data_IF_873582818690
#
_entry.id   IF_873582818690
#
_cell.length_a   1.000
_cell.length_b   1.000
_cell.length_c   1.000
_cell.angle_alpha   90.00
_cell.angle_beta   90.00
_cell.angle_gamma   90.00
#
_symmetry.space_group_name_H-M   'P 1'
#
loop_
_entity.id
_entity.type
_entity.pdbx_description
1 polymer ?
#
# COMPACT_ATOMS: atom_id res chain seq x y z
N UNK A 1 -10.95 4.26 32.91
CA UNK A 1 -11.10 4.44 31.67
C UNK A 1 -10.43 4.95 30.94
N UNK A 2 -10.19 4.24 29.76
CA UNK A 2 -8.76 4.69 28.94
C UNK A 2 -9.53 5.71 27.89
N UNK A 3 -8.37 7.00 28.07
CA UNK A 3 -9.15 7.97 26.86
C UNK A 3 -9.14 7.06 25.34
N UNK A 4 -9.83 7.28 25.13
CA UNK A 4 -9.85 6.36 23.21
C UNK A 4 -8.98 7.75 22.60
N UNK A 5 -7.95 7.23 22.19
CA UNK A 5 -7.31 8.28 21.29
C UNK A 5 -8.23 8.81 19.86
N UNK A 6 -8.76 10.17 19.90
CA UNK A 6 -9.21 10.47 18.85
C UNK A 6 -8.43 10.88 17.33
N UNK A 7 -8.23 9.73 16.71
CA UNK A 7 -7.77 9.83 15.32
C UNK A 7 -8.13 10.50 14.15
N UNK A 8 -7.24 11.36 13.91
CA UNK A 8 -7.31 11.46 12.77
C UNK A 8 -7.55 10.84 11.09
N UNK A 9 -8.57 10.88 9.95
CA UNK A 9 -8.63 10.03 9.12
C UNK A 9 -7.13 9.40 8.46
N UNK A 10 -5.67 10.53 8.68
CA UNK A 10 -4.52 10.01 7.65
C UNK A 10 -3.68 9.45 8.87
N UNK A 11 -3.33 7.89 8.21
CA UNK A 11 -2.39 7.25 9.01
C UNK A 11 -0.59 7.46 8.16
N UNK A 12 0.13 6.87 8.84
CA UNK A 12 1.39 7.19 8.59
C UNK A 12 1.79 5.46 7.95
N UNK A 13 2.15 5.29 6.87
CA UNK A 13 1.81 4.28 5.85
C UNK A 13 3.81 3.75 6.44
N UNK A 14 4.56 2.93 7.01
CA UNK A 14 5.89 2.89 7.41
C UNK A 14 6.81 1.89 5.42
N UNK A 15 5.79 1.72 4.49
CA UNK A 15 6.37 0.52 3.66
C UNK A 15 7.22 1.71 2.80
N UNK A 16 7.18 2.73 2.66
CA UNK A 16 7.62 4.04 1.84
C UNK A 16 8.63 4.85 2.41
N UNK A 17 9.07 4.34 3.51
CA UNK A 17 10.11 5.51 4.42
C UNK A 17 11.17 5.84 3.57
N UNK A 18 11.37 7.44 3.91
CA UNK A 18 12.92 7.96 3.29
C UNK A 18 14.17 6.43 3.19
N UNK A 19 15.18 6.85 1.91
CA UNK A 19 15.80 5.74 2.51
C UNK A 19 16.91 6.90 1.81
N UNK A 20 18.37 6.01 2.57
CA UNK A 20 19.52 6.61 2.03
C UNK A 20 20.10 6.42 1.10
N UNK A 21 19.96 5.35 0.10
CA UNK A 21 19.95 4.87 -0.89
C UNK A 21 18.86 4.21 -1.53
N UNK A 22 18.69 4.40 -2.68
CA UNK A 22 17.41 3.98 -3.23
C UNK A 22 17.63 2.88 -3.49
N UNK A 23 18.13 1.90 -4.15
CA UNK A 23 19.33 0.87 -4.53
C UNK A 23 18.98 -0.19 -3.20
N UNK A 24 19.63 0.41 -1.82
CA UNK A 24 18.76 -0.47 -0.64
C UNK A 24 18.15 0.08 0.30
N UNK A 25 17.39 -0.57 0.05
CA UNK A 25 15.31 -0.73 0.77
C UNK A 25 15.91 -0.42 2.09
N UNK A 26 16.63 -0.78 3.00
CA UNK A 26 17.41 -1.45 3.99
C UNK A 26 17.97 -0.11 4.81
N UNK A 27 18.46 0.86 3.85
CA UNK A 27 18.74 1.93 4.38
C UNK A 27 18.45 3.39 4.70
N UNK A 28 17.28 2.86 5.72
CA UNK A 28 16.25 3.76 6.48
C UNK A 28 16.94 5.00 6.42
N UNK A 29 16.60 6.52 5.76
CA UNK A 29 17.34 7.69 6.63
C UNK A 29 16.11 8.15 7.68
N UNK A 30 16.61 7.55 9.21
CA UNK A 30 16.09 7.25 10.72
C UNK A 30 16.20 9.15 10.91
N UNK A 31 17.19 10.26 10.40
CA UNK A 31 16.82 11.50 10.56
C UNK A 31 15.61 11.90 10.40
N UNK A 32 15.54 11.44 8.74
CA UNK A 32 14.53 12.75 7.99
C UNK A 32 12.80 11.78 8.82
N UNK A 33 12.59 10.24 8.98
CA UNK A 33 12.00 9.73 9.98
C UNK A 33 11.98 9.89 10.84
N UNK A 34 12.48 10.41 12.18
CA UNK A 34 12.09 11.19 13.15
C UNK A 34 11.46 12.58 12.81
N UNK A 35 12.11 13.23 12.35
CA UNK A 35 11.70 14.38 11.84
C UNK A 35 9.99 14.70 11.37
N UNK A 36 10.00 13.69 10.33
CA UNK A 36 8.73 13.36 9.64
C UNK A 36 7.46 13.00 11.12
N UNK A 37 8.08 12.02 11.76
CA UNK A 37 6.89 11.63 12.97
C UNK A 37 6.53 11.83 14.08
N UNK A 38 8.14 13.21 14.34
CA UNK A 38 7.41 14.61 15.44
C UNK A 38 6.35 15.05 14.77
N UNK A 39 6.35 15.76 13.22
CA UNK A 39 5.79 16.94 13.15
C UNK A 39 4.38 16.17 12.49
N UNK A 40 4.67 14.95 12.30
CA UNK A 40 2.82 14.34 12.18
C UNK A 40 2.40 14.11 13.54
N UNK A 41 2.75 14.02 14.46
CA UNK A 41 2.56 13.53 15.61
C UNK A 41 1.88 14.85 16.66
N UNK A 42 2.84 15.98 15.72
CA UNK A 42 2.59 17.94 16.96
C UNK A 42 1.39 17.86 16.28
N UNK A 43 1.19 17.88 14.81
CA UNK A 43 -0.41 17.80 14.17
C UNK A 43 -0.83 17.40 14.93
N UNK A 44 -1.45 16.07 15.61
CA UNK A 44 -2.73 15.57 15.97
C UNK A 44 -2.91 14.36 15.26
N UNK A 45 -1.78 14.13 14.47
CA UNK A 45 -2.07 12.56 13.63
C UNK A 45 -1.20 11.53 14.33
N UNK A 46 -2.14 9.94 14.35
CA UNK A 46 -1.60 9.29 15.43
C UNK A 46 -1.57 7.97 15.32
N UNK A 47 -1.96 8.05 13.88
CA UNK A 47 -1.92 5.75 13.35
C UNK A 47 -0.82 6.08 12.41
N UNK A 48 -0.07 4.51 12.74
CA UNK A 48 1.47 4.34 12.25
C UNK A 48 1.07 2.95 11.89
N UNK A 49 1.29 2.51 10.49
CA UNK A 49 0.74 1.15 10.00
C UNK A 49 2.70 0.82 9.39
N UNK A 50 2.84 -0.33 9.59
CA UNK A 50 3.99 -1.40 9.63
C UNK A 50 3.90 -2.56 8.97
N UNK A 51 4.56 -3.65 9.01
CA UNK A 51 4.81 -4.76 8.33
C UNK A 51 5.98 -5.28 8.46
N UNK A 52 5.94 -6.63 9.57
CA UNK A 52 7.46 -7.44 8.87
C UNK A 52 8.05 -7.51 7.94
N UNK A 53 7.70 -7.62 6.78
CA UNK A 53 8.51 -7.76 5.83
C UNK A 53 9.48 -5.87 4.99
N UNK A 54 8.63 -4.81 5.36
CA UNK A 54 9.01 -3.80 4.93
C UNK A 54 10.24 -3.38 5.45
N UNK A 55 10.84 -2.44 4.14
CA UNK A 55 12.60 -2.39 4.03
C UNK A 55 13.77 -3.32 4.41
N UNK A 56 13.32 -4.24 3.80
CA UNK A 56 14.04 -5.75 4.19
C UNK A 56 14.17 -6.00 5.53
N UNK A 57 13.15 -5.90 6.41
CA UNK A 57 12.85 -6.27 7.51
C UNK A 57 13.02 -5.25 8.71
N UNK A 58 13.59 -3.86 8.01
CA UNK A 58 14.17 -3.03 8.76
C UNK A 58 13.29 -1.65 9.37
N UNK A 59 11.83 -1.61 8.49
CA UNK A 59 10.55 -0.47 9.14
C UNK A 59 10.43 -0.84 10.81
N UNK A 60 10.12 -2.20 11.03
CA UNK A 60 9.85 -2.20 12.82
C UNK A 60 10.64 -1.33 13.27
N UNK A 61 11.95 -1.40 13.18
CA UNK A 61 13.31 -1.17 14.00
C UNK A 61 12.96 0.78 14.16
N UNK A 62 12.92 0.91 12.66
CA UNK A 62 12.70 2.42 12.26
C UNK A 62 11.58 3.23 12.81
N UNK A 63 10.18 2.54 12.99
CA UNK A 63 9.10 2.66 13.64
C UNK A 63 9.43 2.60 15.76
N UNK A 64 10.26 1.49 15.99
CA UNK A 64 10.93 1.72 17.06
C UNK A 64 11.49 2.47 17.70
N UNK A 65 12.68 3.36 16.52
CA UNK A 65 13.84 4.49 16.72
C UNK A 65 12.97 5.61 16.68
N UNK A 66 12.19 5.64 16.04
CA UNK A 66 11.52 7.16 15.35
C UNK A 66 9.92 7.58 15.89
N UNK A 67 9.27 6.10 16.68
CA UNK A 67 8.19 7.12 17.50
C UNK A 67 8.61 6.45 18.45
N UNK A 68 8.07 4.73 18.76
CA UNK A 68 8.32 4.02 19.96
C UNK A 68 8.97 4.53 21.33
N UNK A 69 10.59 4.80 21.41
CA UNK A 69 11.50 5.30 22.32
C UNK A 69 11.52 7.26 22.34
N UNK A 70 10.43 7.67 21.94
CA UNK A 70 10.62 8.81 21.65
C UNK A 70 9.01 9.65 21.99
N UNK A 71 8.36 8.69 21.62
CA UNK A 71 6.91 9.19 22.14
C UNK A 71 5.96 8.30 23.43
N UNK A 72 5.21 8.68 24.32
CA UNK A 72 4.70 8.32 25.63
C UNK A 72 3.57 7.14 24.29
N UNK A 73 3.58 5.86 24.97
CA UNK A 73 2.89 4.96 24.43
C UNK A 73 1.29 5.05 24.34
N UNK A 74 0.44 5.63 25.06
CA UNK A 74 -0.45 6.14 25.14
C UNK A 74 -0.96 7.62 24.55
N UNK A 75 -0.02 8.11 23.02
CA UNK A 75 -0.15 9.19 22.19
C UNK A 75 0.04 8.83 21.17
N UNK A 76 0.08 7.26 20.43
CA UNK A 76 -0.06 6.92 19.58
C UNK A 76 -0.73 5.69 19.31
N UNK A 77 -1.47 5.21 18.47
CA UNK A 77 -1.70 3.90 17.34
C UNK A 77 -1.18 2.78 16.63
N UNK A 78 -0.63 2.16 16.64
CA UNK A 78 0.35 1.06 16.04
C UNK A 78 0.13 -0.09 15.73
N UNK A 79 -0.01 -0.60 14.38
CA UNK A 79 -0.38 -1.11 13.66
C UNK A 79 0.73 -1.86 12.64
N UNK A 80 0.23 -3.47 13.07
CA UNK A 80 1.46 -4.63 12.67
C UNK A 80 0.63 -5.81 11.92
N UNK A 81 1.29 -7.08 10.77
CA UNK A 81 1.11 -7.66 10.76
C UNK A 81 1.26 -9.15 10.76
N UNK A 82 0.96 -9.97 10.46
CA UNK A 82 1.14 -11.40 10.88
C UNK A 82 1.47 -11.66 9.62
N UNK A 83 2.80 -11.90 8.98
CA UNK A 83 3.31 -12.12 7.28
C UNK A 83 3.31 -13.53 7.26
N UNK A 84 1.56 -13.88 6.64
CA UNK A 84 1.07 -15.40 6.22
C UNK A 84 2.41 -15.94 5.42
N UNK A 85 3.43 -15.18 4.56
CA UNK A 85 3.77 -15.79 3.16
C UNK A 85 5.36 -16.19 3.58
N UNK A 86 5.40 -16.54 5.32
CA UNK A 86 6.60 -16.96 5.72
C UNK A 86 6.16 -18.14 6.55
N UNK A 87 4.62 -17.95 6.81
CA UNK A 87 4.26 -19.27 8.18
C UNK A 87 4.32 -20.79 6.90
N UNK A 88 4.88 -22.22 7.70
CA UNK A 88 5.16 -23.48 7.58
C UNK A 88 4.38 -23.88 8.43
N UNK A 89 4.10 -23.50 9.56
CA UNK A 89 3.86 -24.55 10.53
C UNK A 89 3.36 -23.72 11.73
N UNK A 90 2.53 -24.19 12.56
CA UNK A 90 1.30 -22.90 13.33
C UNK A 90 2.15 -22.44 14.99
N UNK A 91 3.36 -22.90 14.90
CA UNK A 91 4.42 -22.26 16.15
C UNK A 91 5.19 -21.06 15.53
N UNK A 92 5.21 -20.95 14.08
CA UNK A 92 5.86 -19.78 13.31
C UNK A 92 4.84 -18.62 13.96
N UNK A 93 3.49 -18.70 13.92
CA UNK A 93 2.61 -17.20 14.47
C UNK A 93 2.98 -16.89 15.83
N UNK A 94 3.17 -17.52 16.73
CA UNK A 94 3.91 -17.33 17.88
C UNK A 94 4.98 -16.45 17.95
N UNK A 95 6.25 -17.12 17.04
CA UNK A 95 7.77 -16.59 16.84
C UNK A 95 7.52 -15.33 16.23
N UNK A 96 6.85 -14.96 14.83
CA UNK A 96 6.81 -14.02 14.41
C UNK A 96 5.95 -12.81 15.39
N UNK A 97 5.35 -12.90 15.61
CA UNK A 97 4.23 -11.67 16.72
C UNK A 97 5.56 -11.48 17.95
N UNK A 98 5.86 -12.19 18.84
CA UNK A 98 7.11 -12.10 19.54
C UNK A 98 8.34 -11.03 19.17
N UNK A 99 8.73 -11.33 17.99
CA UNK A 99 9.62 -10.90 17.19
C UNK A 99 9.28 -9.64 16.75
N UNK A 100 7.93 -9.16 16.56
CA UNK A 100 7.07 -8.10 15.98
C UNK A 100 7.66 -7.28 17.31
N UNK A 101 7.07 -7.50 18.24
CA UNK A 101 7.31 -6.77 19.63
C UNK A 101 8.20 -6.39 20.06
N UNK A 102 9.15 -7.57 20.03
CA UNK A 102 10.48 -6.92 20.31
C UNK A 102 11.15 -5.85 18.95
N UNK A 103 10.87 -6.11 17.96
CA UNK A 103 11.44 -5.40 17.05
C UNK A 103 10.92 -3.89 16.98
N UNK A 104 9.44 -3.70 17.69
CA UNK A 104 8.78 -2.12 17.76
C UNK A 104 8.94 -2.10 19.21
N UNK A 105 9.30 -2.93 19.98
CA UNK A 105 9.88 -1.79 21.31
C UNK A 105 8.48 -1.94 22.51
N UNK A 106 7.07 -2.89 21.99
CA UNK A 106 5.69 -2.73 22.31
C UNK A 106 5.23 -3.62 22.87
N UNK A 107 4.32 -4.04 24.10
CA UNK A 107 3.97 -5.04 24.55
C UNK A 107 2.57 -5.26 24.20
N UNK A 108 2.01 -4.43 22.72
CA UNK A 108 0.91 -4.61 22.54
C UNK A 108 0.88 -4.10 20.81
N UNK A 109 0.27 -4.15 19.90
CA UNK A 109 -0.60 -3.43 19.06
C UNK A 109 -1.88 -3.35 19.19
N UNK A 110 -1.87 -1.64 19.03
CA UNK A 110 -3.56 -1.13 18.84
C UNK A 110 -4.01 -2.06 17.40
N UNK A 111 -3.80 -2.56 16.48
CA UNK A 111 -4.22 -3.07 15.50
C UNK A 111 -2.87 -4.12 14.65
N UNK A 112 -4.03 -5.57 14.95
CA UNK A 112 -2.94 -7.06 14.73
C UNK A 112 -3.90 -7.09 13.26
N UNK A 113 -3.04 -7.44 12.01
CA UNK A 113 -3.95 -8.46 10.72
C UNK A 113 -3.40 -9.36 10.27
N UNK A 114 -3.40 -10.16 9.60
CA UNK A 114 -3.16 -10.89 8.26
C UNK A 114 -3.08 -10.45 7.16
N UNK A 115 -1.62 -10.69 7.22
CA UNK A 115 -1.22 -9.94 6.15
C UNK A 115 -1.26 -10.19 4.50
N UNK A 116 -1.61 -9.29 3.74
CA UNK A 116 -1.67 -10.04 2.53
C UNK A 116 -2.30 -11.08 2.14
N UNK A 117 -3.66 -10.83 2.85
CA UNK A 117 -4.89 -12.23 2.36
C UNK A 117 -5.13 -11.99 0.78
N UNK A 118 -4.83 -12.98 -0.21
CA UNK A 118 -5.32 -13.54 -0.89
C UNK A 118 -5.74 -15.00 -0.79
N UNK A 119 -6.72 -15.70 -2.05
CA UNK A 119 -6.71 -17.03 -2.00
C UNK A 119 -5.78 -17.99 -1.50
N UNK A 120 -4.98 -18.21 -1.85
CA UNK A 120 -3.56 -19.00 -1.75
C UNK A 120 -2.82 -18.80 -0.09
N UNK A 121 -3.15 -17.34 0.23
CA UNK A 121 -3.01 -17.42 2.22
C UNK A 121 -3.99 -17.25 2.85
N UNK A 122 -5.36 -17.14 2.45
CA UNK A 122 -7.18 -17.52 3.45
C UNK A 122 -6.46 -19.13 3.69
N UNK A 123 -6.38 -20.04 2.50
CA UNK A 123 -6.43 -21.36 2.36
C UNK A 123 -4.84 -21.51 3.67
N UNK A 124 -4.20 -21.27 3.68
CA UNK A 124 -2.61 -21.05 5.03
C UNK A 124 -3.16 -20.84 6.14
N UNK A 125 -3.99 -20.05 6.07
CA UNK A 125 -4.46 -19.33 7.65
C UNK A 125 -5.55 -19.92 7.98
N UNK A 126 -6.24 -20.44 7.22
CA UNK A 126 -7.04 -21.77 8.04
C UNK A 126 -6.44 -23.16 8.17
N UNK A 127 -5.84 -23.46 7.41
CA UNK A 127 -4.48 -24.62 7.72
C UNK A 127 -4.39 -24.62 8.83
N UNK A 128 -3.48 -23.15 9.56
CA UNK A 128 -2.89 -23.14 10.30
C UNK A 128 -3.17 -22.37 11.65
N UNK A 129 -4.66 -22.40 11.60
CA UNK A 129 -5.75 -21.67 12.24
C UNK A 129 -5.19 -20.13 12.50
N UNK A 130 -4.89 -19.50 11.51
CA UNK A 130 -3.91 -17.87 11.85
C UNK A 130 -5.67 -16.83 12.55
N UNK A 131 -6.72 -17.05 12.02
CA UNK A 131 -7.42 -16.60 12.38
C UNK A 131 -7.88 -16.73 14.12
N UNK A 132 -7.82 -18.08 14.27
CA UNK A 132 -8.19 -18.16 15.89
C UNK A 132 -6.82 -17.59 16.99
N UNK A 133 -5.28 -17.75 16.24
CA UNK A 133 -4.45 -16.90 16.86
C UNK A 133 -4.34 -15.60 16.92
N UNK A 134 -4.98 -14.76 15.85
CA UNK A 134 -5.68 -13.02 16.27
C UNK A 134 -6.39 -13.02 17.27
N UNK A 135 -7.71 -13.18 17.03
CA UNK A 135 -8.09 -13.69 18.16
C UNK A 135 -7.67 -13.88 19.90
N UNK A 136 -7.14 -15.14 19.71
CA UNK A 136 -6.28 -15.36 21.12
C UNK A 136 -5.54 -14.07 21.37
N UNK A 137 -4.75 -13.68 20.58
CA UNK A 137 -4.04 -12.55 20.53
C UNK A 137 -5.18 -11.14 21.22
N UNK A 138 -6.06 -10.88 20.75
CA UNK A 138 -7.29 -9.79 21.16
C UNK A 138 -7.41 -10.68 22.69
N UNK A 139 -8.10 -11.56 22.86
CA UNK A 139 -8.23 -11.72 24.16
C UNK A 139 -7.53 -11.92 25.06
N UNK A 140 -6.02 -11.71 24.55
CA UNK A 140 -4.95 -11.96 26.09
C UNK A 140 -4.65 -10.27 25.88
N UNK A 141 -5.36 -9.34 25.70
CA UNK A 141 -5.10 -7.98 25.04
C UNK A 141 -3.81 -7.59 24.74
N UNK A 142 -2.98 -8.58 23.48
CA UNK A 142 -1.59 -8.29 22.71
C UNK A 142 -2.41 -7.30 21.70
N UNK A 143 -3.54 -7.29 21.02
CA UNK A 143 -3.87 -7.28 20.18
C UNK A 143 -5.39 -6.44 20.34
N UNK A 144 -5.62 -4.74 20.50
CA UNK A 144 -7.04 -4.58 20.41
C UNK A 144 -7.80 -4.44 19.77
N UNK A 145 -7.22 -4.44 18.60
CA UNK A 145 -8.30 -4.70 17.10
C UNK A 145 -7.53 -5.34 16.14
N UNK A 146 -8.25 -6.77 15.59
CA UNK A 146 -8.00 -7.31 14.78
C UNK A 146 -8.49 -7.74 13.25
N UNK A 147 -7.49 -7.83 12.05
CA UNK A 147 -8.21 -8.14 11.12
C UNK A 147 -7.61 -8.64 9.91
N UNK A 148 -7.58 -8.11 8.53
CA UNK A 148 -6.49 -8.21 7.29
C UNK A 148 -6.74 -7.54 6.72
N UNK A 149 -5.26 -7.40 5.81
CA UNK A 149 -5.27 -6.80 4.64
C UNK A 149 -5.06 -7.52 3.57
N UNK A 150 -6.43 -7.01 2.32
CA UNK A 150 -6.61 -7.87 1.81
C UNK A 150 -6.24 -7.67 -0.05
N UNK A 151 -6.35 -8.56 -0.92
CA UNK A 151 -5.51 -8.40 -1.95
C UNK A 151 -6.22 -9.56 -3.06
N UNK A 152 -7.95 -9.79 -2.76
CA UNK A 152 -8.47 -10.34 -4.17
C UNK A 152 -9.75 -9.96 -4.26
N UNK A 153 -10.82 -11.04 -4.58
CA UNK A 153 -12.49 -10.21 -4.86
C UNK A 153 -13.10 -10.72 -3.34
N UNK A 154 -14.08 -9.82 -4.79
CA UNK A 154 -15.33 -9.34 -3.38
C UNK A 154 -15.81 -10.85 -2.87
N UNK A 155 -16.51 -12.14 -3.92
CA UNK A 155 -16.38 -13.18 -3.71
C UNK A 155 -15.86 -13.64 -2.14
N UNK A 156 -14.45 -13.72 -2.44
CA UNK A 156 -13.68 -14.35 -1.47
C UNK A 156 -13.64 -13.57 -0.01
N UNK A 157 -13.51 -12.18 0.01
CA UNK A 157 -13.76 -11.45 1.24
C UNK A 157 -15.42 -11.53 1.55
N UNK A 158 -16.06 -11.83 1.17
CA UNK A 158 -17.65 -12.76 2.01
C UNK A 158 -17.36 -13.30 2.07
N UNK A 159 -16.85 -14.30 1.58
CA UNK A 159 -16.69 -15.79 2.26
C UNK A 159 -15.55 -15.86 3.69
N UNK A 160 -14.68 -15.03 3.37
CA UNK A 160 -14.01 -14.89 4.82
C UNK A 160 -14.84 -14.44 5.48
N UNK A 161 -15.71 -12.64 5.53
CA UNK A 161 -16.39 -12.57 6.43
C UNK A 161 -17.65 -13.10 6.99
N UNK A 162 -17.82 -13.75 6.49
CA UNK A 162 -18.84 -14.78 6.80
C UNK A 162 -18.51 -15.72 8.29
N UNK A 163 -17.74 -16.41 7.86
CA UNK A 163 -16.62 -17.88 8.42
C UNK A 163 -15.96 -16.65 9.80
N UNK A 164 -15.53 -15.18 9.44
CA UNK A 164 -15.19 -14.71 10.53
C UNK A 164 -15.80 -13.61 11.45
N UNK A 165 -16.49 -13.58 11.56
CA UNK A 165 -17.19 -12.24 11.78
C UNK A 165 -16.72 -11.80 13.29
N UNK A 166 -15.99 -12.28 14.01
CA UNK A 166 -15.12 -11.67 15.05
C UNK A 166 -14.20 -10.77 15.22
N UNK A 167 -13.30 -11.00 13.33
CA UNK A 167 -12.34 -9.73 12.83
C UNK A 167 -13.28 -7.94 12.71
N UNK A 168 -12.18 -7.10 13.25
CA UNK A 168 -13.03 -5.64 13.56
C UNK A 168 -12.86 -5.13 12.11
N UNK A 169 -12.32 -4.95 11.55
CA UNK A 169 -11.56 -4.50 10.58
C UNK A 169 -10.97 -5.06 9.06
N UNK A 170 -11.22 -4.18 7.93
CA UNK A 170 -10.67 -5.05 6.85
C UNK A 170 -9.56 -3.51 6.17
N UNK A 171 -8.26 -4.02 5.80
CA UNK A 171 -7.37 -3.40 5.12
C UNK A 171 -7.87 -3.21 4.02
N UNK A 172 -8.45 -2.48 3.11
CA UNK A 172 -8.58 -2.58 1.54
C UNK A 172 -7.71 -1.64 0.28
N UNK A 173 -7.56 -1.84 -0.60
CA UNK A 173 -7.48 -1.20 -1.48
C UNK A 173 -7.80 -0.32 -2.45
N UNK A 174 -7.85 0.92 -2.25
CA UNK A 174 -9.09 1.46 -2.59
C UNK A 174 -8.45 3.29 -2.79
N UNK A 175 -8.78 3.18 -4.55
CA UNK A 175 -8.40 4.96 -4.38
C UNK A 175 -9.73 4.90 -6.38
N UNK A 176 -9.79 6.12 -6.51
CA UNK A 176 -10.31 6.06 -7.48
C UNK A 176 -10.65 5.66 -8.79
N UNK A 177 -9.06 5.52 -9.32
CA UNK A 177 -8.44 4.85 -10.37
C UNK A 177 -9.33 3.38 -10.22
N UNK A 178 -9.04 2.67 -9.20
CA UNK A 178 -9.05 1.07 -9.27
C UNK A 178 -10.71 0.73 -8.45
N UNK A 179 -11.68 2.27 -8.11
CA UNK A 179 -12.88 2.06 -7.65
C UNK A 179 -13.94 0.98 -8.62
N UNK A 180 -13.63 0.82 -9.78
CA UNK A 180 -14.37 0.25 -10.45
C UNK A 180 -13.87 -0.94 -11.56
N UNK A 181 -12.97 -0.95 -11.14
CA UNK A 181 -11.44 -1.95 -11.77
C UNK A 181 -12.02 -3.00 -11.80
N UNK A 182 -12.51 -3.86 -12.78
CA UNK A 182 -12.67 -5.20 -12.36
C UNK A 182 -11.41 -6.31 -12.13
N UNK A 183 -10.59 -6.09 -12.12
CA UNK A 183 -9.41 -7.21 -11.17
C UNK A 183 -9.28 -6.76 -9.56
N UNK A 184 -9.44 -5.42 -9.04
CA UNK A 184 -9.16 -4.95 -8.24
C UNK A 184 -10.57 -4.74 -7.14
N UNK A 185 -11.93 -5.07 -7.78
CA UNK A 185 -13.25 -4.39 -7.29
C UNK A 185 -12.92 -3.81 -6.03
N UNK A 186 -12.17 -2.51 -6.04
CA UNK A 186 -12.36 -1.72 -4.68
C UNK A 186 -13.74 -1.58 -4.05
N UNK A 187 -14.81 -1.12 -5.49
CA UNK A 187 -16.03 -0.48 -4.69
C UNK A 187 -16.58 -1.80 -4.06
N UNK A 188 -16.45 -3.21 -5.00
CA UNK A 188 -17.47 -4.36 -4.18
C UNK A 188 -16.82 -5.06 -3.21
N UNK A 189 -15.93 -5.03 -3.04
CA UNK A 189 -15.24 -5.34 -1.89
C UNK A 189 -15.00 -4.50 -0.23
N UNK A 190 -15.42 -3.02 -1.02
CA UNK A 190 -15.87 -1.32 0.01
C UNK A 190 -17.12 -2.13 0.69
N UNK A 191 -17.92 -2.20 -0.62
CA UNK A 191 -19.55 -2.79 -0.22
C UNK A 191 -19.71 -3.84 0.41
N UNK A 192 -19.06 -5.36 0.54
CA UNK A 192 -19.11 -6.31 0.68
C UNK A 192 -18.72 -5.82 2.82
N UNK A 193 -17.95 -5.22 3.25
CA UNK A 193 -17.38 -4.80 3.84
C UNK A 193 -18.57 -3.77 5.16
N UNK A 194 -19.17 -2.42 4.26
CA UNK A 194 -20.40 -2.34 4.70
C UNK A 194 -21.70 -3.19 5.29
N UNK A 195 -21.96 -4.28 4.08
CA UNK A 195 -22.97 -5.23 4.69
C UNK A 195 -22.76 -5.74 6.23
N UNK A 196 -21.86 -6.18 6.20
CA UNK A 196 -20.63 -6.65 7.67
C UNK A 196 -20.90 -6.10 8.65
N UNK A 197 -20.89 -4.29 8.40
CA UNK A 197 -20.69 -3.60 9.17
C UNK A 197 -18.94 -3.92 9.68
N UNK A 198 -17.88 -3.94 8.82
CA UNK A 198 -16.65 -4.08 9.37
C UNK A 198 -15.94 -2.68 8.93
N UNK A 199 -15.29 -2.06 9.45
CA UNK A 199 -14.45 -1.14 9.70
C UNK A 199 -13.58 -1.22 8.22
N UNK A 200 -13.27 -0.22 7.53
CA UNK A 200 -12.03 0.18 6.28
C UNK A 200 -11.02 0.75 6.59
N UNK A 201 -10.03 0.22 6.80
CA UNK A 201 -8.58 1.07 6.59
C UNK A 201 -7.86 0.97 5.12
N UNK A 202 -7.80 2.09 4.47
CA UNK A 202 -7.21 2.28 3.07
C UNK A 202 -6.06 1.94 2.84
N UNK A 203 -5.68 1.30 2.18
CA UNK A 203 -4.36 1.44 1.55
C UNK A 203 -4.45 1.95 0.13
N UNK A 204 -2.97 1.76 -0.49
CA UNK A 204 -2.50 2.38 -1.73
C UNK A 204 -3.70 3.79 -2.56
N UNK A 205 -3.94 4.51 -1.30
CA UNK A 205 -4.64 5.88 -2.15
C UNK A 205 -4.17 6.52 -3.02
N UNK A 206 -2.85 6.62 -3.48
CA UNK A 206 -2.07 7.11 -4.29
C UNK A 206 -1.77 6.35 -5.32
N UNK A 207 -2.10 4.53 -5.46
CA UNK A 207 -1.96 4.01 -6.50
C UNK A 207 -0.27 4.05 -6.45
N UNK A 208 0.27 3.72 -5.17
CA UNK A 208 2.03 3.48 -5.72
C UNK A 208 2.35 5.33 -5.75
N UNK A 209 1.91 6.10 -6.06
CA UNK A 209 2.00 7.91 -6.04
C UNK A 209 1.63 7.63 -7.97
N UNK A 210 1.25 7.22 -8.12
CA UNK A 210 0.65 7.54 -10.03
C UNK A 210 -0.50 8.57 -9.60
N UNK A 211 -0.98 8.29 -8.71
CA UNK A 211 -2.44 9.84 -8.16
C UNK A 211 -1.52 11.16 -7.92
N UNK A 212 -0.28 11.06 -8.08
CA UNK A 212 0.44 12.06 -6.90
C UNK A 212 1.17 12.37 -8.30
N UNK A 213 1.38 12.01 -9.39
CA UNK A 213 1.83 12.51 -10.87
C UNK A 213 1.18 12.15 -11.77
N UNK A 214 -0.16 12.98 -12.14
CA UNK A 214 -0.94 12.46 -12.99
C UNK A 214 -0.90 13.63 -14.55
N UNK A 215 -1.42 13.03 -15.77
CA UNK A 215 -0.87 13.87 -16.73
C UNK A 215 -1.64 15.10 -16.51
N UNK A 216 -0.76 15.84 -17.26
CA UNK A 216 -1.37 17.66 -17.07
C UNK A 216 -2.69 18.11 -16.92
N UNK A 217 -3.29 17.52 -17.96
CA UNK A 217 -4.57 17.65 -18.53
C UNK A 217 -5.91 16.92 -16.76
N UNK A 218 -5.40 16.23 -16.37
CA UNK A 218 -6.03 15.91 -15.47
C UNK A 218 -5.41 16.88 -13.90
N UNK A 219 -4.43 17.13 -14.08
CA UNK A 219 -3.95 18.51 -12.86
C UNK A 219 -4.57 19.64 -13.17
N UNK A 220 -4.67 20.19 -14.24
CA UNK A 220 -5.34 21.65 -15.00
C UNK A 220 -6.52 21.38 -14.55
N UNK A 221 -7.37 20.55 -14.84
CA UNK A 221 -8.72 19.94 -14.39
C UNK A 221 -8.84 20.27 -12.63
N UNK A 222 -8.33 19.62 -11.68
CA UNK A 222 -8.07 19.72 -10.33
C UNK A 222 -7.42 21.08 -10.31
N UNK A 223 -6.42 21.58 -10.72
CA UNK A 223 -6.45 23.01 -10.19
C UNK A 223 -7.01 24.04 -10.68
N UNK A 224 -8.10 24.10 -11.41
CA UNK A 224 -9.08 24.79 -11.72
C UNK A 224 -9.71 25.37 -11.22
N UNK A 225 -10.69 23.99 -9.92
CA UNK A 225 -11.38 23.74 -9.30
C UNK A 225 -11.19 24.33 -7.82
N UNK A 226 -9.75 24.08 -7.69
CA UNK A 226 -8.96 23.86 -6.15
C UNK A 226 -7.90 24.24 -6.47
N UNK A 227 -7.53 25.96 -6.30
CA UNK A 227 -5.86 25.95 -6.77
C UNK A 227 -4.88 25.65 -5.52
N UNK A 228 -3.98 25.13 -6.09
CA UNK A 228 -2.93 24.87 -4.85
C UNK A 228 -2.79 23.32 -4.29
N UNK A 229 -4.31 22.35 -4.51
CA UNK A 229 -4.69 21.69 -3.89
C UNK A 229 -3.98 20.39 -4.59
N UNK A 230 -2.55 19.43 -4.24
CA UNK A 230 -2.19 18.92 -4.79
C UNK A 230 -2.87 17.39 -5.56
N UNK A 231 -2.54 16.95 -6.63
CA UNK A 231 -3.49 15.38 -7.16
C UNK A 231 -3.29 14.07 -5.68
N UNK A 232 -2.33 14.51 -5.45
CA UNK A 232 -2.10 13.68 -3.98
C UNK A 232 -3.35 13.41 -2.80
N UNK A 233 -3.84 15.30 -2.93
CA UNK A 233 -4.90 15.76 -1.52
C UNK A 233 -6.30 14.90 -2.23
N UNK A 234 -6.66 15.09 -3.69
CA UNK A 234 -7.82 14.58 -4.18
C UNK A 234 -8.03 12.84 -4.30
N UNK A 235 -6.71 12.03 -4.22
CA UNK A 235 -6.93 10.71 -4.12
C UNK A 235 -7.28 10.28 -2.66
N UNK A 236 -6.19 10.67 -1.90
CA UNK A 236 -6.38 10.72 -0.19
C UNK A 236 -7.96 10.79 0.39
N UNK A 237 -7.97 12.41 -0.62
CA UNK A 237 -9.57 12.93 0.17
C UNK A 237 -10.77 11.56 0.01
N UNK A 238 -10.84 11.43 -1.66
CA UNK A 238 -11.56 10.69 -2.30
C UNK A 238 -11.96 9.17 -1.32
N UNK A 239 -10.78 8.64 -1.01
CA UNK A 239 -10.84 7.71 -0.01
C UNK A 239 -11.25 7.75 1.18
N UNK A 240 -10.82 8.58 2.04
CA UNK A 240 -11.29 9.10 2.97
C UNK A 240 -12.90 9.85 3.36
N UNK A 241 -13.21 9.97 2.23
CA UNK A 241 -14.81 10.51 1.89
C UNK A 241 -15.72 9.34 2.21
N UNK A 242 -15.15 7.70 1.96
CA UNK A 242 -16.24 6.98 2.03
C UNK A 242 -16.77 6.49 3.22
N UNK A 243 -18.14 6.63 3.79
CA UNK A 243 -18.74 6.32 4.44
C UNK A 243 -17.81 4.67 5.18
N UNK A 244 -17.74 4.75 6.72
CA UNK A 244 -17.33 3.56 7.32
C UNK A 244 -15.40 3.06 6.96
N UNK A 245 -15.11 4.02 6.31
CA UNK A 245 -13.21 4.25 6.10
C UNK A 245 -12.88 5.18 7.28
N UNK A 246 -12.30 4.39 8.34
CA UNK A 246 -12.02 5.15 9.63
C UNK A 246 -10.50 5.79 9.51
N UNK A 247 -10.01 5.26 8.55
CA UNK A 247 -8.19 5.29 8.60
C UNK A 247 -7.66 5.31 7.15
N UNK A 248 -6.85 6.18 6.21
CA UNK A 248 -6.50 6.43 5.05
C UNK A 248 -4.64 6.26 5.18
N UNK A 249 -4.32 5.38 4.80
CA UNK A 249 -2.91 5.03 5.04
C UNK A 249 -2.30 6.06 3.86
N UNK A 250 -1.21 6.65 4.34
CA UNK A 250 0.16 7.17 2.71
C UNK A 250 0.98 6.71 3.42
N UNK A 251 2.01 6.20 2.36
CA UNK A 251 3.46 6.12 2.58
C UNK A 251 4.35 7.36 1.81
N UNK A 252 4.17 8.34 2.92
CA UNK A 252 5.66 9.34 2.39
C UNK A 252 6.64 9.10 2.84
N UNK A 253 7.63 9.83 1.26
CA UNK A 253 9.00 9.30 1.40
C UNK A 253 9.73 10.36 1.17
N UNK A 254 9.06 11.40 1.90
CA UNK A 254 9.98 12.65 1.94
C UNK A 254 9.26 13.45 2.84
N UNK A 255 9.55 14.54 3.59
CA UNK A 255 9.18 15.71 4.55
C UNK A 255 8.66 16.18 3.77
N UNK A 256 8.45 16.81 2.06
CA UNK A 256 7.36 17.85 1.93
C UNK A 256 5.94 17.22 1.64
N UNK A 257 5.97 15.42 1.20
CA UNK A 257 4.85 14.58 1.17
C UNK A 257 3.84 14.80 2.72
N UNK A 258 4.83 14.64 3.04
CA UNK A 258 4.50 15.15 4.66
C UNK A 258 3.44 16.38 5.20
N UNK A 259 4.19 17.36 4.91
CA UNK A 259 3.78 18.52 5.06
C UNK A 259 2.48 18.58 4.22
N UNK A 260 1.83 17.86 2.92
CA UNK A 260 1.18 18.16 1.94
C UNK A 260 0.16 17.77 2.67
N UNK A 261 0.30 16.07 3.13
CA UNK A 261 -0.75 15.27 3.15
C UNK A 261 -1.59 15.73 4.48
N UNK A 262 -0.47 16.21 5.50
CA UNK A 262 -0.96 16.89 6.67
C UNK A 262 -2.13 18.18 6.50
N UNK A 263 -1.36 18.42 5.90
CA UNK A 263 -2.20 20.17 6.00
C UNK A 263 -3.75 19.72 5.31
N UNK A 264 -4.01 19.62 4.33
CA UNK A 264 -5.31 19.16 3.34
C UNK A 264 -5.99 17.95 4.50
N UNK A 265 -5.71 17.27 5.40
CA UNK A 265 -5.88 16.00 6.48
C UNK A 265 -6.15 16.68 7.45
N UNK A 266 -6.01 18.06 7.94
CA UNK A 266 -6.16 18.79 9.18
C UNK A 266 -7.51 18.69 9.84
N UNK A 267 -8.22 19.64 8.61
CA UNK A 267 -9.56 19.61 8.65
C UNK A 267 -10.01 18.85 8.19
N UNK A 268 -10.26 17.55 7.79
CA UNK A 268 -10.74 17.41 6.69
C UNK A 268 -12.36 17.09 6.44
N UNK A 269 -12.66 17.59 4.91
CA UNK A 269 -13.60 17.44 4.62
C UNK A 269 -14.09 16.91 3.52
N UNK A 270 -14.91 15.75 3.32
CA UNK A 270 -15.48 14.86 2.36
C UNK A 270 -15.59 15.66 0.95
N UNK A 271 -15.47 14.79 0.13
CA UNK A 271 -15.58 15.48 -1.19
C UNK A 271 -17.05 15.88 -1.02
N UNK A 272 -17.49 17.15 -2.22
CA UNK A 272 -18.45 17.14 -2.64
C UNK A 272 -19.18 16.13 -4.13
N UNK A 273 -20.49 16.47 -4.28
CA UNK A 273 -20.76 15.98 -5.69
C UNK A 273 -20.01 16.42 -6.95
N UNK A 274 -19.61 17.93 -6.65
CA UNK A 274 -19.16 18.51 -7.77
C UNK A 274 -17.47 18.03 -7.89
N UNK A 275 -16.98 17.92 -6.32
CA UNK A 275 -15.32 17.38 -6.49
C UNK A 275 -15.47 15.95 -7.02
N UNK A 276 -16.33 15.40 -7.03
CA UNK A 276 -16.48 13.97 -6.98
C UNK A 276 -16.76 13.59 -8.82
N UNK A 277 -17.70 14.55 -9.42
CA UNK A 277 -17.57 14.63 -10.47
C UNK A 277 -16.32 14.97 -11.50
N UNK A 278 -14.77 15.76 -10.76
CA UNK A 278 -14.09 16.40 -11.22
C UNK A 278 -13.18 15.21 -11.53
N UNK A 279 -12.91 14.44 -10.11
CA UNK A 279 -12.37 12.68 -9.66
C UNK A 279 -12.37 12.14 -11.01
N UNK A 280 -14.06 11.86 -11.41
CA UNK A 280 -14.87 10.91 -12.14
C UNK A 280 -13.93 10.92 -13.62
N UNK A 281 -14.01 12.75 -14.20
CA UNK A 281 -13.23 12.98 -15.16
C UNK A 281 -11.75 13.15 -15.27
N UNK A 282 -10.81 13.28 -14.13
CA UNK A 282 -9.73 13.05 -14.14
C UNK A 282 -8.95 11.68 -14.30
N UNK A 283 -10.42 10.13 -13.38
CA UNK A 283 -9.94 9.10 -13.57
C UNK A 283 -9.64 8.77 -14.89
N UNK A 284 -10.81 9.29 -15.94
CA UNK A 284 -10.97 8.57 -17.31
C UNK A 284 -9.30 9.39 -17.98
N UNK A 285 -9.06 10.66 -17.76
CA UNK A 285 -7.91 10.84 -18.38
C UNK A 285 -6.90 10.21 -17.88
N UNK A 286 -6.34 10.22 -16.30
CA UNK A 286 -5.57 9.28 -16.76
C UNK A 286 -5.84 7.82 -16.84
N UNK A 287 -6.59 6.96 -17.15
CA UNK A 287 -6.42 5.52 -17.16
C UNK A 287 -6.59 5.78 -18.73
N UNK A 288 -6.91 6.38 -19.77
CA UNK A 288 -6.32 6.49 -20.98
C UNK A 288 -5.34 7.29 -21.74
N UNK A 289 -3.89 7.46 -20.56
CA UNK A 289 -3.11 7.74 -20.60
C UNK A 289 -1.84 6.78 -19.51
N UNK A 290 -2.31 5.60 -18.77
CA UNK A 290 -1.78 4.77 -18.81
C UNK A 290 -1.59 3.01 -19.38
N UNK A 291 -0.89 2.76 -19.82
CA UNK A 291 -0.72 1.46 -20.69
C UNK A 291 -0.54 0.36 -19.45
N UNK A 292 -0.15 0.52 -18.39
CA UNK A 292 0.37 -0.74 -17.71
C UNK A 292 0.37 0.02 -16.13
N UNK A 293 -0.33 -0.18 -15.19
CA UNK A 293 -1.37 0.35 -14.24
C UNK A 293 -0.70 -0.19 -12.68
N UNK A 294 1.36 -0.24 -12.89
CA UNK A 294 2.12 -0.92 -11.94
C UNK A 294 1.81 0.29 -10.71
N UNK A 295 2.28 0.22 -9.85
CA UNK A 295 2.28 0.78 -8.25
C UNK A 295 3.40 0.38 -7.88
N UNK A 296 4.14 -0.01 -8.30
CA UNK A 296 6.03 -0.11 -7.86
C UNK A 296 6.52 -0.68 -6.73
N UNK A 297 5.43 -1.46 -6.05
CA UNK A 297 5.20 -2.54 -4.95
C UNK A 297 6.93 -3.42 -4.33
N UNK A 298 7.44 -3.81 -5.76
CA UNK A 298 8.44 -4.21 -5.96
C UNK A 298 8.23 -5.74 -5.68
N UNK A 299 7.08 -6.73 -4.84
CA UNK A 299 7.06 -8.26 -4.83
C UNK A 299 7.45 -8.69 -5.80
N UNK A 300 7.21 -8.61 -7.17
CA UNK A 300 7.28 -9.47 -8.23
C UNK A 300 8.88 -9.30 -8.69
N UNK A 301 9.79 -8.79 -7.91
CA UNK A 301 11.49 -9.03 -8.35
C UNK A 301 11.99 -9.81 -7.65
N UNK A 302 12.13 -9.73 -6.50
CA UNK A 302 12.53 -10.82 -5.13
C UNK A 302 12.11 -12.60 -5.86
N UNK A 303 11.21 -12.70 -6.69
CA UNK A 303 10.82 -13.72 -6.92
C UNK A 303 11.28 -14.31 -8.23
N UNK A 304 11.69 -13.40 -9.38
CA UNK A 304 12.08 -13.73 -10.17
C UNK A 304 13.62 -14.14 -10.33
N UNK A 305 13.19 -15.72 -11.30
CA UNK A 305 14.88 -16.34 -11.55
C UNK A 305 15.48 -15.71 -12.49
N UNK A 306 15.24 -14.83 -13.29
CA UNK A 306 16.03 -13.56 -14.34
C UNK A 306 16.60 -12.58 -13.50
N UNK A 307 16.00 -12.09 -12.31
CA UNK A 307 16.48 -11.01 -11.61
C UNK A 307 15.90 -9.58 -12.59
N UNK A 308 14.80 -9.90 -13.21
CA UNK A 308 14.02 -8.71 -14.15
C UNK A 308 13.49 -7.69 -13.36
N UNK A 309 13.81 -6.40 -13.68
CA UNK A 309 13.39 -5.34 -12.92
C UNK A 309 12.30 -4.70 -13.31
N UNK A 310 11.29 -5.68 -12.98
CA UNK A 310 9.95 -5.65 -13.77
C UNK A 310 8.94 -4.13 -13.64
N UNK A 311 9.02 -3.42 -12.46
CA UNK A 311 8.32 -2.30 -12.24
C UNK A 311 9.60 -1.30 -13.10
N UNK A 312 10.24 -1.11 -13.00
CA UNK A 312 11.55 -0.30 -13.69
C UNK A 312 10.84 -0.26 -15.28
N UNK A 313 10.49 -1.54 -15.37
CA UNK A 313 10.41 -1.62 -17.02
C UNK A 313 8.82 -1.08 -17.79
N UNK A 314 8.32 -1.79 -16.77
CA UNK A 314 6.86 -1.00 -16.19
C UNK A 314 6.50 0.57 -16.82
N UNK A 315 7.55 1.00 -16.08
CA UNK A 315 7.85 2.69 -15.86
C UNK A 315 7.98 3.77 -17.20
N UNK A 316 9.18 2.65 -17.49
CA UNK A 316 9.79 3.16 -18.91
C UNK A 316 8.84 2.83 -20.02
N UNK A 317 8.17 1.67 -19.91
CA UNK A 317 7.04 1.21 -21.10
C UNK A 317 6.24 2.39 -20.93
N UNK A 318 5.28 2.46 -19.57
CA UNK A 318 4.59 3.79 -19.73
C UNK A 318 4.69 5.23 -20.07
N UNK A 319 6.52 5.24 -19.86
CA UNK A 319 6.72 6.87 -20.55
C UNK A 319 6.69 6.53 -22.23
N UNK A 320 7.48 5.27 -22.48
CA UNK A 320 7.15 5.09 -23.99
C UNK A 320 6.06 5.30 -24.59
N UNK A 321 4.94 5.30 -23.90
CA UNK A 321 3.74 5.14 -24.68
C UNK A 321 3.25 6.67 -24.59
N UNK A 322 3.40 6.85 -23.58
CA UNK A 322 2.92 8.80 -23.89
C UNK A 322 4.14 9.65 -24.51
N UNK A 323 5.10 9.21 -24.69
CA UNK A 323 6.04 9.83 -25.12
C UNK A 323 6.93 9.72 -26.26
N UNK A 324 6.46 8.53 -26.63
CA UNK A 324 7.43 7.45 -27.69
C UNK A 324 9.13 7.78 -27.96
N UNK A 325 9.59 7.86 -29.25
CA UNK A 325 10.98 8.23 -29.27
C UNK A 325 11.28 9.65 -28.62
N UNK A 326 10.53 10.55 -27.89
CA UNK A 326 11.01 11.75 -27.50
C UNK A 326 11.63 11.45 -25.74
N UNK A 327 10.94 9.91 -24.99
CA UNK A 327 11.12 9.67 -24.14
C UNK A 327 12.56 9.20 -24.48
N UNK A 328 13.49 9.32 -22.87
CA UNK A 328 14.48 8.38 -23.05
C UNK A 328 14.54 7.16 -22.41
N UNK A 329 13.37 6.28 -22.67
CA UNK A 329 12.97 5.43 -21.99
C UNK A 329 13.91 3.66 -22.77
N UNK A 330 14.04 3.77 -24.17
CA UNK A 330 15.16 3.31 -24.45
C UNK A 330 16.53 3.13 -23.79
N UNK A 331 17.27 4.64 -23.89
CA UNK A 331 18.51 4.53 -23.22
C UNK A 331 18.58 3.69 -21.75
N UNK A 332 17.70 4.09 -20.78
CA UNK A 332 17.61 3.42 -19.38
C UNK A 332 17.30 2.11 -19.23
N UNK A 333 16.42 1.61 -20.65
CA UNK A 333 16.19 -0.03 -20.69
C UNK A 333 17.64 -0.41 -21.22
N UNK A 334 18.16 -0.09 -21.92
CA UNK A 334 20.17 -0.48 -22.39
C UNK A 334 20.43 -0.43 -21.26
N UNK A 335 20.37 0.33 -20.13
CA UNK A 335 21.34 0.56 -19.36
C UNK A 335 20.60 -0.03 -17.96
N UNK A 336 19.92 -0.29 -17.40
CA UNK A 336 18.89 -1.44 -16.59
C UNK A 336 19.53 -3.06 -17.09
N UNK A 337 19.33 -3.28 -18.83
CA UNK A 337 19.27 -4.65 -19.28
C UNK A 337 20.99 -4.73 -19.46
N UNK A 338 21.77 -4.11 -18.89
CA UNK A 338 23.18 -4.30 -18.70
C UNK A 338 23.45 -4.71 -17.31
N UNK A 339 22.62 -4.73 -16.30
CA UNK A 339 22.69 -4.49 -15.08
C UNK A 339 21.89 -5.87 -14.52
N UNK A 340 21.09 -6.29 -15.21
CA UNK A 340 19.48 -7.27 -14.45
C UNK A 340 19.03 -7.71 -15.71
N UNK A 341 18.26 -8.53 -15.66
CA UNK A 341 17.42 -9.42 -16.27
C UNK A 341 16.81 -8.67 -17.37
N UNK A 342 17.13 -8.50 -18.72
CA UNK A 342 16.01 -8.20 -19.93
C UNK A 342 14.24 -8.37 -19.99
N UNK A 343 13.68 -8.04 -20.57
CA UNK A 343 12.42 -8.31 -20.63
C UNK A 343 12.19 -9.47 -21.27
N UNK A 344 12.83 -9.39 -22.66
CA UNK A 344 13.02 -10.80 -23.47
C UNK A 344 13.86 -11.60 -22.65
N UNK A 345 14.23 -12.20 -21.70
CA UNK A 345 15.07 -12.91 -20.48
C UNK A 345 13.88 -13.40 -19.86
N UNK A 346 12.84 -13.24 -19.71
CA UNK A 346 11.16 -13.93 -19.09
C UNK A 346 11.18 -15.11 -19.72
N UNK A 347 11.27 -16.22 -18.82
CA UNK A 347 10.74 -17.74 -19.12
C UNK A 347 9.33 -18.23 -19.07
N UNK A 348 8.12 -17.21 -18.34
CA UNK A 348 6.90 -17.69 -18.77
C UNK A 348 6.70 -18.27 -17.56
N UNK A 349 7.07 -17.87 -16.40
CA UNK A 349 7.04 -18.90 -14.76
C UNK A 349 5.96 -18.38 -14.15
N UNK A 350 5.11 -16.95 -14.59
CA UNK A 350 4.40 -16.54 -13.82
C UNK A 350 3.98 -16.51 -12.09
N UNK A 351 5.44 -16.85 -11.62
CA UNK A 351 5.27 -16.70 -9.88
C UNK A 351 5.28 -14.73 -10.00
N UNK A 352 5.86 -14.33 -10.72
CA UNK A 352 5.53 -12.39 -10.45
C UNK A 352 3.99 -12.05 -10.59
N UNK A 353 3.17 -12.98 -11.42
CA UNK A 353 1.40 -12.76 -11.26
C UNK A 353 0.74 -13.14 -10.28
N UNK A 354 1.45 -14.36 -9.63
CA UNK A 354 0.87 -15.02 -8.51
C UNK A 354 0.87 -13.94 -7.28
N UNK A 355 1.63 -13.04 -6.94
CA UNK A 355 2.18 -12.47 -6.06
C UNK A 355 2.03 -10.72 -6.33
N UNK A 356 1.22 -10.33 -7.66
CA UNK A 356 0.73 -8.87 -7.97
C UNK A 356 -0.61 -8.53 -7.52
N UNK A 357 -0.26 -7.64 -6.54
CA UNK A 357 -1.64 -7.59 -5.96
C UNK A 357 -2.22 -6.40 -6.96
N UNK A 358 -1.76 -5.70 -8.05
CA UNK A 358 -2.60 -5.15 -9.37
C UNK A 358 -3.06 -6.49 -10.21
N UNK A 359 -2.74 -7.53 -10.36
CA UNK A 359 -2.99 -8.69 -10.94
C UNK A 359 -3.01 -8.36 -12.36
N UNK A 360 -1.69 -7.59 -12.48
CA UNK A 360 -1.13 -7.63 -13.82
C UNK A 360 -0.65 -8.80 -14.90
N UNK A 361 -1.01 -9.22 -15.88
CA UNK A 361 -0.48 -10.42 -16.90
C UNK A 361 1.00 -10.02 -17.34
N UNK A 362 1.95 -9.93 -15.96
CA UNK A 362 3.14 -9.33 -16.09
C UNK A 362 4.16 -10.41 -17.56
N UNK A 363 3.63 -11.41 -17.98
CA UNK A 363 4.94 -12.45 -18.09
C UNK A 363 4.31 -12.06 -19.79
N UNK A 364 2.56 -11.39 -20.46
CA UNK A 364 2.56 -10.90 -21.75
C UNK A 364 3.18 -9.77 -21.42
N UNK A 365 3.01 -8.47 -20.65
CA UNK A 365 3.58 -7.17 -20.52
C UNK A 365 5.22 -7.55 -20.90
N UNK A 366 5.93 -8.61 -20.40
CA UNK A 366 7.47 -8.50 -20.68
C UNK A 366 7.59 -8.84 -22.11
N UNK A 367 6.78 -9.78 -23.00
CA UNK A 367 7.42 -9.84 -24.06
C UNK A 367 6.66 -8.18 -24.97
N UNK A 368 5.81 -7.49 -24.83
CA UNK A 368 5.57 -5.93 -25.94
C UNK A 368 6.24 -5.40 -25.05
N UNK A 369 7.18 -5.53 -23.74
CA UNK A 369 7.90 -4.51 -23.61
C UNK A 369 9.47 -5.19 -24.79
N UNK A 370 10.05 -6.18 -24.17
CA UNK A 370 10.89 -6.83 -25.39
C UNK A 370 10.67 -6.61 -26.80
N UNK A 371 9.42 -6.15 -27.05
CA UNK A 371 9.35 -6.17 -28.93
C UNK A 371 9.48 -4.94 -29.18
N UNK A 372 9.05 -4.01 -28.31
CA UNK A 372 9.47 -2.29 -28.41
C UNK A 372 10.85 -2.28 -28.23
N UNK A 373 11.42 -2.45 -26.71
CA UNK A 373 12.74 -1.83 -26.69
C UNK A 373 14.41 -2.67 -26.87
N UNK A 374 13.89 -4.26 -27.32
CA UNK A 374 14.85 -5.63 -28.12
C UNK A 374 14.71 -5.06 -29.15
N UNK A 375 15.93 -4.69 -30.12
CA UNK A 375 16.30 -5.53 -31.69
C UNK A 375 15.64 -7.08 -31.68
N UNK A 376 14.55 -6.86 -32.74
CA UNK A 376 14.11 -7.90 -33.81
C UNK A 376 15.30 -9.50 -33.80
N UNK A 377 14.94 -10.47 -33.20
CA UNK A 377 16.12 -11.41 -32.65
C UNK A 377 16.33 -11.91 -34.50
#
# INVERSE_FOLDING_TARGET
>A
MEMEIKMKKLGFGTMRLPVLNQEDPASVDLEQVCKMVDTFMERGFTYFDTAYMYHKYESERAVKKALVDRWPRDRYVLADKLPLSHLKEEADMERFFREQLEKCGVSYFDYYMLHNMSRAYYETAERLGAFAFVRGKKEEGKARRIGFSFHADAELLEEILSKHPELDFVQLQLNYIDWDSPNIQSRQCYEVCRRYGKDVIVMEPVKGGTLADVPLEAEKLMEAHAPGMTPASWAVRFAASREGVIMVLSGMSDYSQLLDNTAYMQDFVPLTEEEEGIVARAAEIIQSATAIACTSCQYCVEGCPKQIPIPKYFSLYNQYSLFGEKSNSRGYYQNYGGRYGKAGDCIGCRRCETICPQHLPIVQHMKEIAEVFEPAK
#
